data_IF_588823669416
#
_entry.id   IF_588823669416
#
_cell.length_a   1.000
_cell.length_b   1.000
_cell.length_c   1.000
_cell.angle_alpha   90.00
_cell.angle_beta   90.00
_cell.angle_gamma   90.00
#
_symmetry.space_group_name_H-M   'P 1'
#
loop_
_entity.id
_entity.type
_entity.pdbx_description
1 polymer ?
#
# COMPACT_ATOMS: atom_id res chain seq x y z
N UNK A 1 16.73 5.04 -7.15
CA UNK A 1 17.48 4.03 -6.35
C UNK A 1 16.52 2.98 -6.08
N UNK A 2 16.95 1.71 -5.73
CA UNK A 2 16.01 0.78 -5.35
C UNK A 2 16.76 0.27 -3.89
N UNK A 3 15.42 -0.18 -3.41
CA UNK A 3 15.30 -0.33 -1.87
C UNK A 3 16.12 -1.08 -1.53
N UNK A 4 16.23 -2.36 -2.30
CA UNK A 4 17.78 -3.42 -2.18
C UNK A 4 18.86 -3.04 -2.01
N UNK A 5 19.33 -1.90 -2.81
CA UNK A 5 20.43 -1.52 -2.91
C UNK A 5 20.59 -0.44 -1.75
N UNK A 6 20.18 0.21 -1.34
CA UNK A 6 20.31 1.24 0.10
C UNK A 6 20.00 0.39 0.82
N UNK A 7 19.19 -1.32 1.54
CA UNK A 7 19.60 -1.68 2.46
C UNK A 7 20.67 -2.66 2.33
N UNK A 8 21.41 -3.06 0.84
CA UNK A 8 22.82 -3.42 1.02
C UNK A 8 23.63 -2.66 1.42
N UNK A 9 23.34 -1.36 0.84
CA UNK A 9 24.74 -0.24 1.59
C UNK A 9 24.78 -0.16 2.90
N UNK A 10 23.46 -0.40 3.62
CA UNK A 10 23.80 0.00 4.84
C UNK A 10 23.76 -1.14 5.82
N UNK A 11 24.06 -2.54 5.51
CA UNK A 11 24.04 -3.37 6.25
C UNK A 11 26.12 -3.99 5.51
N UNK A 12 26.57 -3.41 4.11
CA UNK A 12 27.77 -2.95 3.86
C UNK A 12 28.44 -1.64 4.87
N UNK A 13 28.16 -0.93 5.97
CA UNK A 13 28.14 0.18 6.70
C UNK A 13 28.41 1.34 5.76
N UNK A 14 27.94 1.33 4.15
CA UNK A 14 28.46 2.18 3.48
C UNK A 14 27.48 3.52 3.20
N UNK A 15 27.29 4.21 4.58
CA UNK A 15 26.31 5.26 5.00
C UNK A 15 26.09 6.62 4.10
N UNK A 16 25.27 7.00 4.12
CA UNK A 16 25.29 8.31 3.03
C UNK A 16 24.69 9.55 4.52
N UNK A 17 25.05 10.34 4.43
CA UNK A 17 24.28 11.49 5.19
C UNK A 17 23.21 11.93 5.41
N UNK A 18 22.20 12.15 4.34
CA UNK A 18 21.16 12.43 4.19
C UNK A 18 20.77 11.37 3.41
N UNK A 19 19.46 10.81 4.18
CA UNK A 19 18.49 10.21 3.41
C UNK A 19 17.26 10.84 3.08
N UNK A 20 16.73 11.12 2.12
CA UNK A 20 15.28 11.43 2.24
C UNK A 20 14.17 10.28 1.18
N UNK A 21 13.09 9.58 2.19
CA UNK A 21 12.74 8.54 1.53
C UNK A 21 11.13 8.61 1.97
N UNK A 22 10.55 8.74 0.57
CA UNK A 22 9.28 9.08 0.00
C UNK A 22 8.71 8.49 -0.92
N UNK A 23 7.45 8.81 -0.93
CA UNK A 23 6.40 7.87 -2.10
C UNK A 23 5.18 7.34 -1.66
N UNK A 24 4.58 6.50 -2.38
CA UNK A 24 2.93 6.30 -2.00
C UNK A 24 3.52 5.13 -1.47
N UNK A 25 4.17 4.25 -1.63
CA UNK A 25 4.47 2.78 -0.87
C UNK A 25 4.85 3.17 0.48
N UNK A 26 4.14 3.11 1.62
CA UNK A 26 5.07 3.00 2.68
C UNK A 26 5.61 2.05 3.46
N UNK A 27 5.34 1.17 2.95
CA UNK A 27 5.68 -0.17 3.59
C UNK A 27 7.55 -0.31 2.72
N UNK A 28 8.41 0.64 1.81
CA UNK A 28 9.65 0.69 2.05
C UNK A 28 9.79 1.39 2.33
N UNK A 29 9.24 2.50 3.01
CA UNK A 29 10.24 3.83 3.41
C UNK A 29 10.43 3.42 4.68
N UNK A 30 9.05 2.63 5.52
CA UNK A 30 9.03 1.90 6.97
C UNK A 30 10.33 1.09 6.64
N UNK A 31 10.79 0.03 5.99
CA UNK A 31 11.75 -0.91 5.76
C UNK A 31 12.87 -0.14 5.46
N UNK A 32 13.39 0.69 5.04
CA UNK A 32 15.00 1.44 5.22
C UNK A 32 14.96 2.10 5.96
N UNK A 33 13.91 2.91 6.60
CA UNK A 33 13.71 3.69 8.07
C UNK A 33 13.95 2.65 9.56
N UNK A 34 13.32 1.60 9.45
CA UNK A 34 13.70 0.40 10.14
C UNK A 34 15.21 0.41 10.33
N UNK A 35 15.49 -0.60 8.97
CA UNK A 35 17.01 -0.89 8.85
C UNK A 35 18.30 0.13 9.39
N UNK A 36 17.96 1.53 9.14
CA UNK A 36 18.86 2.73 9.31
C UNK A 36 18.40 2.86 11.16
N UNK A 37 17.71 2.50 11.64
CA UNK A 37 17.51 2.38 12.98
C UNK A 37 17.43 1.27 14.13
N UNK A 38 17.74 -0.20 13.40
CA UNK A 38 18.52 -0.56 14.07
C UNK A 38 19.99 -1.01 13.88
N UNK A 39 20.30 -0.94 12.77
CA UNK A 39 21.53 -1.81 12.05
C UNK A 39 22.40 -0.54 11.90
N UNK A 40 22.78 0.93 12.40
CA UNK A 40 23.47 1.88 11.91
C UNK A 40 24.34 2.06 13.45
N UNK A 41 23.80 2.34 14.64
CA UNK A 41 23.87 2.54 15.86
C UNK A 41 23.98 1.13 16.76
N UNK A 42 24.97 0.84 17.54
CA UNK A 42 24.73 -0.22 18.65
C UNK A 42 23.77 0.01 19.92
N UNK A 43 23.41 -0.82 20.60
CA UNK A 43 22.33 -0.78 21.41
C UNK A 43 22.71 0.14 22.48
N UNK A 44 24.19 0.28 22.73
CA UNK A 44 24.64 1.15 23.56
C UNK A 44 24.26 2.75 23.47
N UNK A 45 24.90 3.09 22.11
CA UNK A 45 25.14 4.12 21.41
C UNK A 45 23.42 4.84 20.79
N UNK A 46 22.48 3.53 21.13
CA UNK A 46 21.31 4.51 20.44
C UNK A 46 20.33 5.07 21.68
N UNK A 47 20.94 4.62 22.42
CA UNK A 47 20.12 5.66 24.24
C UNK A 47 21.01 7.07 24.21
N UNK A 48 22.16 7.06 23.67
CA UNK A 48 22.62 8.16 22.93
C UNK A 48 22.61 9.41 22.06
N UNK A 49 23.12 9.00 20.89
CA UNK A 49 23.19 9.15 19.62
C UNK A 49 22.31 8.69 18.53
N UNK A 50 20.97 8.38 18.86
CA UNK A 50 19.81 8.25 18.03
C UNK A 50 18.49 8.96 18.18
N UNK A 51 17.95 9.91 17.69
CA UNK A 51 16.74 10.99 18.10
C UNK A 51 15.48 10.45 17.01
N UNK A 52 14.83 9.97 17.06
CA UNK A 52 13.82 9.78 16.68
C UNK A 52 12.38 11.15 16.80
N UNK A 53 12.12 11.52 15.74
CA UNK A 53 11.23 12.99 15.98
C UNK A 53 10.18 12.45 14.95
N UNK A 54 8.95 13.42 15.40
CA UNK A 54 7.50 13.28 14.02
C UNK A 54 7.53 14.68 13.34
N UNK A 55 7.22 14.63 12.39
CA UNK A 55 7.11 15.90 11.66
C UNK A 55 5.74 16.60 12.26
N UNK A 56 5.07 16.21 12.54
CA UNK A 56 3.99 17.45 13.08
C UNK A 56 4.53 18.12 14.42
N UNK A 57 5.25 17.31 15.55
CA UNK A 57 6.11 17.77 16.99
C UNK A 57 7.29 18.64 16.93
N UNK A 58 8.10 18.66 15.51
CA UNK A 58 9.30 19.43 15.41
C UNK A 58 8.97 20.64 14.55
N UNK A 59 9.64 21.32 14.33
CA UNK A 59 10.41 22.32 13.26
C UNK A 59 11.12 21.98 12.82
N UNK A 60 11.30 22.40 11.40
CA UNK A 60 12.84 21.97 10.54
C UNK A 60 13.85 22.53 11.11
N UNK A 61 14.10 23.45 11.54
CA UNK A 61 14.79 24.75 12.22
C UNK A 61 15.60 23.55 13.67
N UNK A 62 14.58 22.91 14.37
CA UNK A 62 15.23 22.21 15.30
C UNK A 62 15.49 20.94 14.79
N UNK A 63 14.96 20.37 13.83
CA UNK A 63 15.44 19.15 13.11
C UNK A 63 17.20 19.31 12.64
N UNK A 64 17.45 20.42 11.96
CA UNK A 64 18.46 21.17 11.14
C UNK A 64 19.75 21.07 12.53
N UNK A 65 18.82 21.70 13.38
CA UNK A 65 20.23 22.19 15.37
C UNK A 65 20.25 20.75 15.63
N UNK A 66 19.24 19.64 15.55
CA UNK A 66 19.45 18.30 15.72
C UNK A 66 20.86 17.81 15.17
N UNK A 67 20.46 17.86 13.58
CA UNK A 67 21.64 16.67 12.86
C UNK A 67 22.90 17.57 12.97
N UNK A 68 22.91 19.25 13.37
CA UNK A 68 24.64 19.77 13.52
C UNK A 68 24.72 19.09 14.73
N UNK A 69 24.25 18.41 15.39
CA UNK A 69 24.77 18.33 16.91
C UNK A 69 25.83 17.20 16.64
N UNK A 70 26.34 16.85 17.91
CA UNK A 70 27.42 16.17 17.68
C UNK A 70 27.34 14.70 18.98
N UNK A 71 27.39 13.33 18.25
CA UNK A 71 27.38 12.40 18.66
C UNK A 71 28.13 11.81 20.63
N UNK A 72 27.19 12.27 21.28
CA UNK A 72 27.66 12.15 22.58
C UNK A 72 28.38 11.27 22.98
N UNK A 73 28.26 9.62 21.96
CA UNK A 73 29.48 8.19 22.10
C UNK A 73 29.60 7.93 20.71
N UNK A 74 30.76 7.26 20.90
CA UNK A 74 30.75 6.95 19.32
C UNK A 74 31.08 7.86 18.38
N UNK A 75 31.51 7.30 16.81
CA UNK A 75 31.42 8.26 15.94
C UNK A 75 30.33 8.82 15.32
N UNK A 76 29.14 8.45 15.10
CA UNK A 76 28.22 8.42 14.67
C UNK A 76 26.73 8.79 15.45
N UNK A 77 25.52 9.81 15.27
CA UNK A 77 24.35 10.13 15.33
C UNK A 77 23.45 9.79 14.45
N UNK A 78 22.10 9.25 14.36
CA UNK A 78 21.20 9.18 13.83
C UNK A 78 20.52 10.05 14.09
N UNK A 79 19.60 10.89 13.04
CA UNK A 79 18.66 11.80 13.63
C UNK A 79 17.23 11.44 12.17
N UNK A 80 16.24 10.26 12.91
CA UNK A 80 15.21 9.84 12.05
C UNK A 80 14.10 10.90 12.07
N UNK A 81 13.49 12.03 11.14
CA UNK A 81 12.09 12.73 11.08
C UNK A 81 11.20 11.27 10.49
N UNK A 82 9.93 10.92 11.35
CA UNK A 82 9.05 10.40 10.92
C UNK A 82 7.70 10.89 10.50
N UNK A 83 6.83 10.25 9.43
CA UNK A 83 6.04 11.48 9.15
C UNK A 83 6.51 12.62 8.65
N UNK A 84 7.71 12.93 7.88
CA UNK A 84 8.44 14.69 7.83
C UNK A 84 7.54 15.27 6.67
N UNK A 85 6.21 14.66 5.86
CA UNK A 85 5.42 15.33 5.15
C UNK A 85 4.50 16.06 6.21
N UNK A 86 4.58 16.07 7.28
CA UNK A 86 3.68 16.88 8.46
C UNK A 86 4.39 18.13 9.07
N UNK A 87 5.84 18.02 8.76
CA UNK A 87 6.69 18.98 8.81
C UNK A 87 5.99 20.62 8.06
N UNK A 88 5.85 21.92 9.24
CA UNK A 88 4.92 22.69 8.55
C UNK A 88 5.48 23.48 7.17
N UNK A 89 6.49 23.40 6.94
CA UNK A 89 7.67 23.67 5.75
C UNK A 89 7.18 22.74 4.41
N UNK A 90 6.77 21.80 4.77
CA UNK A 90 6.59 20.59 3.69
C UNK A 90 5.11 20.61 3.09
N UNK A 91 3.97 20.92 4.56
CA UNK A 91 3.01 21.06 4.07
C UNK A 91 2.65 21.85 2.91
N UNK A 92 2.95 23.16 3.46
CA UNK A 92 2.78 24.37 2.59
C UNK A 92 3.50 23.91 0.56
N UNK A 93 4.28 23.75 0.31
CA UNK A 93 4.71 23.91 -0.63
C UNK A 93 3.36 23.53 -2.35
N UNK A 94 2.56 22.77 -1.46
CA UNK A 94 1.60 22.34 -2.54
C UNK A 94 0.11 23.50 -2.70
N UNK A 95 0.28 24.42 -1.40
CA UNK A 95 -0.85 25.69 -1.96
C UNK A 95 -1.12 26.82 -2.37
N UNK A 96 0.45 26.80 -3.92
CA UNK A 96 0.64 27.85 -4.65
C UNK A 96 -0.54 27.11 -5.30
N UNK A 97 -1.56 26.47 -5.46
CA UNK A 97 -2.10 26.06 -7.03
C UNK A 97 -3.75 25.91 -6.50
N UNK A 98 -3.76 26.17 -5.30
CA UNK A 98 -5.67 26.15 -4.71
C UNK A 98 -5.83 27.29 -4.41
N UNK A 99 -6.85 28.43 -4.97
CA UNK A 99 -7.38 29.50 -4.07
C UNK A 99 -8.07 28.75 -2.43
N UNK A 100 -7.50 29.02 -1.54
CA UNK A 100 -8.02 28.92 -0.09
C UNK A 100 -8.04 29.94 0.51
N UNK A 101 -8.92 31.47 1.19
CA UNK A 101 -8.73 32.35 1.40
C UNK A 101 -7.80 32.66 2.94
N UNK A 102 -7.41 31.73 3.27
CA UNK A 102 -5.99 31.64 4.56
C UNK A 102 -4.68 31.98 4.29
N UNK A 103 -4.74 33.33 3.51
CA UNK A 103 -3.45 33.82 3.97
C UNK A 103 -3.03 33.63 4.97
N UNK A 104 -1.37 33.28 5.03
CA UNK A 104 -0.57 33.37 6.24
C UNK A 104 -0.19 34.67 6.54
N UNK A 105 0.06 34.98 7.65
CA UNK A 105 0.80 36.37 7.76
C UNK A 105 2.60 36.46 7.53
N UNK A 106 2.75 37.55 6.92
CA UNK A 106 4.08 38.32 6.31
C UNK A 106 5.11 37.61 7.02
N UNK A 107 4.92 37.31 8.23
CA UNK A 107 5.87 36.79 9.35
C UNK A 107 5.95 35.35 9.08
N UNK A 108 5.23 34.79 9.04
CA UNK A 108 4.79 33.43 8.74
C UNK A 108 5.70 33.04 6.96
N UNK A 109 5.71 33.19 6.42
CA UNK A 109 6.11 32.83 4.90
C UNK A 109 7.34 33.67 4.99
N UNK A 110 7.99 34.64 5.94
CA UNK A 110 9.29 34.82 5.71
C UNK A 110 10.32 33.78 6.84
N UNK A 111 9.66 33.38 7.96
CA UNK A 111 9.87 32.17 8.81
C UNK A 111 10.36 30.99 8.26
N UNK A 112 9.53 30.60 7.01
CA UNK A 112 9.48 29.38 6.31
C UNK A 112 10.15 29.26 4.85
N UNK A 113 10.34 30.42 4.55
CA UNK A 113 12.12 30.75 3.52
C UNK A 113 13.14 30.77 4.72
N UNK A 114 13.06 31.20 5.22
CA UNK A 114 14.46 31.09 6.57
C UNK A 114 15.24 29.36 6.58
N UNK A 115 14.01 28.89 7.06
CA UNK A 115 14.09 27.52 7.52
C UNK A 115 14.67 26.49 6.11
N UNK A 116 13.46 26.43 5.30
CA UNK A 116 14.18 26.01 3.74
C UNK A 116 15.32 26.42 3.50
N UNK A 117 16.17 27.47 3.77
CA UNK A 117 17.08 27.68 3.71
C UNK A 117 18.27 26.90 4.50
N UNK A 118 18.09 26.84 5.87
CA UNK A 118 18.50 26.48 6.92
C UNK A 118 18.29 24.85 6.28
N UNK A 119 17.79 24.18 5.54
CA UNK A 119 18.13 22.70 4.94
C UNK A 119 19.22 23.06 4.07
N UNK A 120 18.63 23.84 2.93
CA UNK A 120 19.67 24.48 1.45
C UNK A 120 20.79 24.20 1.91
N UNK A 121 21.22 24.81 3.22
CA UNK A 121 22.61 25.25 3.31
C UNK A 121 23.26 23.93 4.48
N UNK A 122 22.27 23.34 4.66
CA UNK A 122 22.88 21.76 5.65
C UNK A 122 23.20 20.90 4.34
N UNK A 123 22.37 20.35 3.07
CA UNK A 123 22.50 19.78 2.37
C UNK A 123 23.44 20.27 1.69
N UNK A 124 23.91 21.19 1.61
CA UNK A 124 25.16 22.07 0.85
C UNK A 124 27.05 21.53 1.46
N UNK A 125 26.09 21.31 3.05
CA UNK A 125 27.53 21.21 4.14
C UNK A 125 27.02 20.19 5.08
N UNK A 126 26.60 18.92 5.14
CA UNK A 126 26.33 17.99 5.64
C UNK A 126 27.12 17.67 6.83
N UNK A 127 26.52 17.39 8.17
CA UNK A 127 27.53 16.80 9.28
C UNK A 127 28.46 15.90 8.64
N UNK A 128 29.35 15.20 9.11
CA UNK A 128 29.96 13.99 8.58
C UNK A 128 29.85 12.70 9.30
N UNK A 129 29.36 13.10 10.65
CA UNK A 129 29.16 12.50 11.69
C UNK A 129 27.94 12.14 12.09
N UNK A 130 27.03 12.85 11.23
CA UNK A 130 25.46 12.47 11.26
C UNK A 130 25.01 12.24 10.13
N UNK A 131 23.67 10.80 10.87
CA UNK A 131 23.17 10.50 9.33
C UNK A 131 21.36 10.96 9.98
N UNK A 132 21.00 11.96 8.77
CA UNK A 132 19.89 12.51 9.16
C UNK A 132 18.82 11.46 8.03
N UNK A 133 17.74 11.24 8.37
CA UNK A 133 16.59 10.96 7.90
C UNK A 133 15.19 11.66 7.57
N UNK A 134 14.72 11.80 6.38
CA UNK A 134 13.37 12.21 6.64
C UNK A 134 12.37 11.46 5.87
N UNK A 135 11.56 10.74 6.66
CA UNK A 135 10.75 9.23 6.07
C UNK A 135 9.53 9.97 5.74
N UNK A 136 8.65 10.34 4.81
CA UNK A 136 7.60 11.00 3.70
C UNK A 136 6.90 10.22 3.18
N UNK A 137 5.46 9.83 4.05
CA UNK A 137 4.25 8.87 3.52
C UNK A 137 3.89 9.79 2.48
N UNK A 138 3.15 9.32 1.23
CA UNK A 138 2.35 9.50 0.59
C UNK A 138 1.97 11.22 -0.07
N UNK A 139 3.86 11.45 0.22
CA UNK A 139 4.34 12.77 -0.37
C UNK A 139 5.78 12.71 -1.33
N UNK A 140 5.38 13.41 -1.93
CA UNK A 140 7.15 13.44 -2.67
C UNK A 140 7.64 14.90 -2.52
N UNK A 141 8.88 15.16 -2.46
CA UNK A 141 9.87 16.40 -2.45
C UNK A 141 9.82 17.17 -3.96
N UNK A 142 9.28 18.33 -4.15
CA UNK A 142 9.73 18.80 -5.35
C UNK A 142 10.92 19.06 -5.91
N UNK A 143 11.22 18.26 -6.83
CA UNK A 143 12.85 18.44 -7.78
C UNK A 143 12.97 19.72 -8.51
N UNK A 144 12.18 20.48 -8.04
CA UNK A 144 12.35 22.27 -8.56
C UNK A 144 13.10 22.84 -7.30
N UNK A 145 13.23 22.11 -6.68
CA UNK A 145 13.80 22.68 -4.94
C UNK A 145 15.32 22.95 -5.34
N UNK A 146 16.22 24.19 -4.99
CA UNK A 146 17.68 24.30 -5.43
C UNK A 146 17.99 23.48 -5.28
N UNK A 147 18.52 22.61 -3.60
CA UNK A 147 18.80 21.75 -3.22
C UNK A 147 18.98 20.02 -3.33
N UNK A 148 17.73 19.71 -4.60
CA UNK A 148 17.56 18.66 -4.52
C UNK A 148 18.61 17.93 -5.41
N UNK A 149 19.32 18.97 -6.56
CA UNK A 149 20.29 18.07 -7.05
C UNK A 149 21.63 18.01 -6.29
N UNK A 150 21.28 18.60 -5.17
CA UNK A 150 22.87 18.50 -4.24
C UNK A 150 22.40 17.62 -3.28
N UNK A 151 21.10 17.16 -3.04
CA UNK A 151 20.95 15.95 -2.51
C UNK A 151 21.13 14.49 -3.57
N UNK A 152 20.80 15.16 -4.32
CA UNK A 152 21.30 13.68 -5.40
C UNK A 152 22.89 13.02 -5.18
N UNK A 153 23.40 14.06 -4.90
CA UNK A 153 25.10 14.00 -5.31
C UNK A 153 25.41 13.60 -3.81
N UNK A 154 25.23 14.18 -2.27
CA UNK A 154 25.37 13.98 -1.40
C UNK A 154 24.90 13.22 -0.31
N UNK A 155 23.32 12.58 -0.88
CA UNK A 155 22.73 11.70 -0.09
C UNK A 155 21.75 11.06 -0.85
N UNK A 156 20.64 10.18 -0.19
CA UNK A 156 19.87 9.38 -0.97
C UNK A 156 18.86 9.89 -1.14
N UNK A 157 17.88 9.52 -2.23
CA UNK A 157 16.99 10.06 -2.47
C UNK A 157 15.86 8.62 -3.21
N UNK A 158 15.12 8.20 -1.78
CA UNK A 158 14.50 7.21 -2.42
C UNK A 158 12.91 7.28 -2.66
N UNK A 159 12.10 6.97 -3.90
CA UNK A 159 11.27 7.43 -4.09
C UNK A 159 10.22 6.40 -4.24
N UNK A 160 9.37 5.78 -3.60
CA UNK A 160 8.50 4.59 -3.62
C UNK A 160 7.18 4.81 -4.42
N UNK A 161 7.19 3.72 -5.10
CA UNK A 161 5.65 3.69 -6.39
C UNK A 161 5.01 2.39 -5.53
N UNK A 162 3.81 2.81 -5.97
CA UNK A 162 2.88 1.94 -5.82
C UNK A 162 2.46 0.94 -6.46
N UNK A 163 2.80 -0.39 -6.01
CA UNK A 163 2.80 -1.27 -6.85
C UNK A 163 0.98 -2.02 -7.32
N UNK A 164 1.23 -1.73 -9.03
CA UNK A 164 0.38 -1.83 -9.48
C UNK A 164 -0.91 -3.42 -9.18
N UNK A 165 -2.21 -3.13 -9.02
CA UNK A 165 -3.08 -4.67 -8.61
C UNK A 165 -2.59 -5.93 -9.63
N UNK A 166 -2.28 -6.02 -10.87
CA UNK A 166 -1.80 -6.82 -11.41
C UNK A 166 -0.44 -7.28 -11.22
N UNK A 167 0.03 -6.64 -10.43
CA UNK A 167 1.86 -7.26 -9.99
C UNK A 167 1.91 -7.78 -8.89
N UNK A 168 0.87 -7.62 -8.47
CA UNK A 168 1.01 -8.01 -6.62
C UNK A 168 0.99 -9.26 -6.32
N UNK A 169 0.63 -10.59 -6.86
CA UNK A 169 0.84 -11.93 -7.49
C UNK A 169 2.52 -12.17 -7.17
N UNK A 170 2.74 -11.34 -8.65
CA UNK A 170 4.31 -11.98 -8.30
C UNK A 170 5.12 -10.90 -7.37
N UNK A 171 4.52 -10.04 -7.01
CA UNK A 171 5.54 -9.42 -5.96
C UNK A 171 5.48 -10.79 -4.53
N UNK A 172 4.05 -10.82 -4.35
CA UNK A 172 3.96 -11.39 -3.07
C UNK A 172 4.78 -12.70 -3.30
N UNK A 173 4.67 -13.83 -4.29
CA UNK A 173 5.51 -14.90 -4.77
C UNK A 173 7.16 -14.55 -4.60
N UNK A 174 7.62 -13.29 -4.92
CA UNK A 174 8.87 -13.28 -4.96
C UNK A 174 9.56 -12.97 -3.97
N UNK A 175 8.42 -11.81 -3.00
CA UNK A 175 8.91 -11.83 -1.43
C UNK A 175 8.72 -12.98 -0.52
N UNK A 176 7.87 -13.95 -0.98
CA UNK A 176 7.70 -15.10 0.17
C UNK A 176 9.05 -15.66 -0.29
N UNK A 177 9.30 -16.32 -1.66
CA UNK A 177 10.71 -16.82 -1.95
C UNK A 177 11.86 -16.27 -1.27
N UNK A 178 12.41 -15.21 -0.93
CA UNK A 178 13.16 -14.16 -0.59
C UNK A 178 13.38 -14.54 0.74
N UNK A 179 12.47 -14.83 1.46
CA UNK A 179 12.63 -14.96 3.35
C UNK A 179 12.43 -16.24 3.51
N UNK A 180 12.66 -17.40 2.21
CA UNK A 180 12.56 -18.77 2.43
C UNK A 180 11.43 -19.42 2.92
N UNK A 181 10.33 -19.15 1.60
CA UNK A 181 9.23 -19.93 2.46
C UNK A 181 8.49 -19.89 0.38
N UNK A 182 9.09 -20.57 -0.59
CA UNK A 182 8.54 -20.21 -1.91
C UNK A 182 7.02 -20.50 -1.78
N UNK A 183 6.29 -20.43 -2.76
CA UNK A 183 4.56 -20.75 -3.09
C UNK A 183 4.31 -20.88 -4.55
N UNK A 184 3.40 -21.24 -4.83
CA UNK A 184 2.95 -21.94 -6.12
C UNK A 184 1.94 -20.17 -6.30
N UNK A 185 2.15 -19.83 -7.59
CA UNK A 185 1.66 -18.95 -8.41
C UNK A 185 -0.06 -18.90 -7.80
N UNK A 186 -0.92 -19.78 -7.97
CA UNK A 186 -2.03 -19.84 -7.48
C UNK A 186 -2.38 -19.09 -5.79
N UNK A 187 -1.55 -19.58 -5.05
CA UNK A 187 -1.62 -19.54 -4.01
C UNK A 187 -1.05 -18.15 -4.14
N UNK A 188 -0.55 -17.35 -4.32
CA UNK A 188 0.44 -15.39 -4.40
C UNK A 188 -0.98 -14.91 -4.82
N UNK A 189 -1.68 -15.37 -6.04
CA UNK A 189 -2.92 -14.80 -6.77
C UNK A 189 -4.01 -13.98 -5.45
N UNK A 190 -4.25 -15.93 -4.84
CA UNK A 190 -5.04 -15.46 -3.73
C UNK A 190 -5.22 -14.62 -2.67
N UNK A 191 -3.50 -14.22 -2.26
CA UNK A 191 -3.10 -13.85 -1.15
C UNK A 191 -3.31 -12.27 -1.91
N UNK A 192 -3.02 -11.78 -3.24
CA UNK A 192 -3.09 -10.76 -3.64
C UNK A 192 -4.32 -9.72 -3.87
N UNK A 193 -5.55 -11.06 -3.98
CA UNK A 193 -6.70 -10.63 -4.43
C UNK A 193 -7.53 -10.90 -2.82
N UNK A 194 -7.01 -11.05 -1.71
CA UNK A 194 -7.79 -11.12 -0.50
C UNK A 194 -7.29 -9.82 0.10
N UNK A 195 -6.08 -9.37 -0.07
CA UNK A 195 -5.64 -8.43 1.05
C UNK A 195 -4.93 -7.40 0.07
N UNK A 196 -5.12 -7.42 -1.59
CA UNK A 196 -5.28 -6.15 -1.93
C UNK A 196 -3.99 -5.67 -2.27
N UNK A 197 -3.79 -4.52 -2.77
CA UNK A 197 -2.04 -3.77 -2.63
C UNK A 197 -1.36 -3.32 -1.40
N UNK A 198 -2.29 -3.03 -0.02
CA UNK A 198 -1.67 -3.07 1.02
C UNK A 198 -0.68 -4.27 1.29
N UNK A 199 0.97 -3.90 1.16
CA UNK A 199 2.18 -4.54 1.43
C UNK A 199 2.20 -4.95 2.82
N UNK A 200 1.91 -4.27 3.71
CA UNK A 200 2.56 -4.14 5.33
C UNK A 200 1.01 -5.43 6.05
N UNK A 201 0.42 -5.09 4.95
CA UNK A 201 -0.50 -6.73 5.52
C UNK A 201 -0.82 -7.56 4.66
N UNK A 202 0.13 -7.79 3.84
CA UNK A 202 0.42 -9.27 2.80
C UNK A 202 1.96 -9.59 3.83
N UNK A 203 3.08 -8.65 3.68
CA UNK A 203 4.10 -9.02 4.79
C UNK A 203 3.87 -9.80 6.42
N UNK A 204 2.81 -9.23 6.68
CA UNK A 204 2.46 -9.41 8.18
C UNK A 204 1.48 -11.10 8.07
N UNK A 205 0.76 -11.11 6.87
CA UNK A 205 0.26 -12.65 7.11
C UNK A 205 1.15 -13.36 6.18
N UNK A 206 2.09 -13.62 5.42
CA UNK A 206 3.38 -14.04 5.45
C UNK A 206 3.90 -14.11 6.55
N UNK A 207 4.70 -13.11 7.28
CA UNK A 207 5.52 -13.66 8.77
C UNK A 207 4.67 -14.29 9.58
N UNK A 208 3.50 -14.31 9.65
CA UNK A 208 2.50 -15.38 10.83
C UNK A 208 2.53 -16.78 10.31
N UNK A 209 2.73 -17.00 8.76
CA UNK A 209 2.68 -18.48 8.01
C UNK A 209 4.55 -18.63 8.68
N UNK A 210 5.11 -17.60 8.35
CA UNK A 210 6.48 -18.23 8.51
C UNK A 210 6.99 -18.28 10.35
N UNK A 211 6.74 -18.07 11.30
CA UNK A 211 6.42 -18.74 12.44
C UNK A 211 5.82 -19.80 12.83
N UNK A 212 4.73 -20.42 12.64
CA UNK A 212 4.02 -21.52 12.14
C UNK A 212 4.85 -23.07 11.38
N UNK A 213 5.30 -22.67 10.21
CA UNK A 213 5.94 -23.24 9.37
C UNK A 213 7.32 -23.47 9.68
N UNK A 214 8.09 -25.08 9.53
CA UNK A 214 9.07 -25.02 9.20
C UNK A 214 9.54 -24.18 8.06
N UNK A 215 11.45 -23.83 8.10
CA UNK A 215 11.92 -22.91 7.38
C UNK A 215 12.05 -24.09 6.25
N UNK A 216 12.26 -22.83 4.62
CA UNK A 216 11.94 -23.58 3.79
C UNK A 216 10.85 -24.29 3.08
N UNK A 217 9.40 -24.42 3.77
CA UNK A 217 8.43 -25.10 3.62
C UNK A 217 7.58 -24.37 2.45
N UNK A 218 7.25 -25.03 1.66
CA UNK A 218 6.34 -24.41 0.18
C UNK A 218 5.05 -24.02 1.09
N UNK A 219 4.43 -22.91 0.82
CA UNK A 219 2.97 -21.84 1.20
C UNK A 219 2.25 -22.58 0.34
N UNK A 220 1.20 -23.27 0.87
CA UNK A 220 0.28 -24.00 0.11
C UNK A 220 -1.21 -23.01 0.44
N UNK A 221 -2.02 -23.65 -0.18
CA UNK A 221 -3.66 -22.50 -0.18
C UNK A 221 -3.89 -23.80 0.95
N UNK A 222 -3.88 -24.41 1.38
CA UNK A 222 -4.05 -25.46 2.53
C UNK A 222 -3.70 -24.19 3.73
N UNK A 223 -2.21 -24.07 4.16
CA UNK A 223 -1.60 -23.24 5.02
C UNK A 223 -2.26 -22.17 5.10
N UNK A 224 -2.54 -21.28 3.95
CA UNK A 224 -3.49 -19.65 3.65
C UNK A 224 -4.96 -20.01 4.27
N UNK A 225 -5.64 -20.92 4.27
CA UNK A 225 -6.99 -21.31 4.50
C UNK A 225 -6.94 -21.74 6.33
N UNK A 226 -6.02 -22.25 6.56
CA UNK A 226 -5.96 -22.79 8.03
C UNK A 226 -5.89 -21.96 8.92
N UNK A 227 -4.84 -21.23 8.66
CA UNK A 227 -4.38 -19.87 9.28
C UNK A 227 -4.58 -17.99 8.99
N UNK A 228 -4.58 -17.78 8.21
CA UNK A 228 -5.48 -16.59 7.38
C UNK A 228 -7.10 -16.77 7.03
N UNK A 229 -7.43 -17.98 7.52
CA UNK A 229 -9.35 -17.76 7.06
C UNK A 229 -9.90 -17.58 5.45
N UNK A 230 -8.59 -17.77 4.18
CA UNK A 230 -9.17 -17.66 3.23
C UNK A 230 -9.22 -19.15 2.51
N UNK A 231 -10.47 -19.43 2.29
CA UNK A 231 -10.62 -20.77 1.57
C UNK A 231 -10.25 -20.85 0.43
N UNK A 232 -9.64 -21.40 -0.15
CA UNK A 232 -9.42 -21.87 -1.49
C UNK A 232 -10.64 -22.34 -2.90
N UNK A 233 -11.44 -22.74 -1.81
CA UNK A 233 -12.79 -22.91 -2.59
C UNK A 233 -13.90 -21.71 -2.73
N UNK A 234 -13.93 -21.30 -1.40
CA UNK A 234 -15.08 -20.36 -1.05
C UNK A 234 -14.56 -18.95 -0.55
N UNK A 235 -14.41 -18.53 -1.57
CA UNK A 235 -13.56 -17.03 -1.94
C UNK A 235 -14.61 -16.10 -2.95
N UNK A 236 -13.83 -14.76 -2.62
CA UNK A 236 -14.84 -13.87 -3.31
C UNK A 236 -14.49 -14.21 -5.07
N UNK A 237 -13.77 -14.38 -5.38
CA UNK A 237 -13.10 -14.91 -6.57
C UNK A 237 -13.60 -16.52 -7.36
N UNK A 238 -13.50 -16.80 -6.77
CA UNK A 238 -14.47 -17.78 -7.05
C UNK A 238 -16.35 -17.92 -7.15
N UNK A 239 -16.52 -16.78 -6.13
CA UNK A 239 -17.97 -16.48 -6.54
C UNK A 239 -18.06 -15.52 -7.54
N UNK A 240 -17.18 -14.50 -8.27
CA UNK A 240 -17.18 -13.75 -9.02
C UNK A 240 -17.10 -14.47 -10.57
N UNK A 241 -15.94 -15.70 -10.60
CA UNK A 241 -16.15 -16.33 -11.40
C UNK A 241 -17.17 -17.03 -11.59
N UNK A 242 -18.15 -17.80 -10.42
CA UNK A 242 -19.34 -18.27 -10.67
C UNK A 242 -20.58 -17.23 -11.00
N UNK A 243 -20.67 -16.31 -10.23
CA UNK A 243 -21.48 -15.50 -11.50
C UNK A 243 -20.92 -15.17 -12.98
N UNK A 244 -19.49 -15.09 -12.97
CA UNK A 244 -19.23 -15.00 -14.04
C UNK A 244 -19.34 -15.79 -15.40
N UNK A 245 -19.25 -17.05 -15.08
CA UNK A 245 -20.05 -18.12 -15.72
C UNK A 245 -21.63 -18.72 -15.73
N UNK A 246 -22.49 -18.02 -14.94
CA UNK A 246 -23.23 -18.44 -14.54
C UNK A 246 -23.32 -19.72 -13.66
N UNK A 247 -22.97 -20.25 -12.87
CA UNK A 247 -22.95 -20.83 -12.14
C UNK A 247 -23.66 -21.23 -10.84
N UNK A 248 -24.74 -21.15 -10.78
CA UNK A 248 -26.12 -20.94 -9.86
C UNK A 248 -25.68 -22.06 -8.75
N UNK A 249 -25.18 -23.46 -8.71
CA UNK A 249 -24.84 -24.06 -7.90
C UNK A 249 -23.95 -23.55 -6.85
N UNK A 250 -22.42 -23.80 -7.53
CA UNK A 250 -21.14 -23.07 -7.40
C UNK A 250 -21.45 -21.86 -6.42
N UNK A 251 -22.25 -20.39 -7.19
CA UNK A 251 -22.68 -19.32 -6.10
C UNK A 251 -23.17 -19.82 -5.01
N UNK A 252 -23.99 -20.29 -5.07
CA UNK A 252 -24.66 -20.64 -4.32
C UNK A 252 -24.27 -21.58 -2.50
N UNK A 253 -23.43 -22.49 -3.11
CA UNK A 253 -21.99 -22.50 -1.98
C UNK A 253 -21.78 -21.67 -1.75
N UNK A 254 -20.58 -21.11 -2.43
CA UNK A 254 -19.88 -20.07 -1.91
C UNK A 254 -20.76 -19.14 -0.66
N UNK A 255 -21.98 -18.44 -0.93
CA UNK A 255 -22.53 -17.51 -0.18
C UNK A 255 -22.87 -18.46 1.11
N UNK A 256 -23.75 -19.86 1.19
CA UNK A 256 -23.61 -20.34 1.90
C UNK A 256 -22.46 -20.64 3.16
N UNK A 257 -21.54 -20.74 2.47
CA UNK A 257 -19.98 -20.12 3.41
C UNK A 257 -20.04 -19.10 3.88
N UNK A 258 -20.41 -18.02 3.31
CA UNK A 258 -19.86 -16.77 3.71
C UNK A 258 -20.94 -16.63 4.63
N UNK A 259 -22.41 -16.81 4.59
CA UNK A 259 -23.37 -16.94 5.76
C UNK A 259 -22.87 -17.09 7.35
N UNK A 260 -21.86 -18.35 7.01
CA UNK A 260 -21.39 -19.30 8.32
C UNK A 260 -20.23 -18.47 8.73
N UNK A 261 -19.54 -17.86 7.63
CA UNK A 261 -18.28 -17.49 8.02
C UNK A 261 -18.30 -15.98 8.27
N UNK A 262 -19.61 -15.42 8.74
CA UNK A 262 -19.04 -13.37 8.05
C UNK A 262 -17.97 -13.17 8.89
N UNK A 263 -17.00 -13.77 9.67
CA UNK A 263 -16.37 -12.83 10.35
C UNK A 263 -14.82 -12.81 9.01
N UNK A 264 -15.07 -13.55 7.91
CA UNK A 264 -13.49 -14.02 7.33
C UNK A 264 -14.12 -13.77 6.15
N UNK A 265 -15.90 -13.35 5.89
CA UNK A 265 -16.14 -12.68 4.54
C UNK A 265 -16.92 -11.90 5.05
N UNK A 266 -16.72 -10.77 5.13
CA UNK A 266 -17.79 -9.20 5.77
C UNK A 266 -18.49 -8.79 4.45
N UNK A 267 -19.58 -8.65 4.50
CA UNK A 267 -20.17 -8.23 2.95
C UNK A 267 -19.64 -7.10 2.96
N UNK A 268 -19.15 -5.95 3.71
CA UNK A 268 -18.42 -4.56 3.53
C UNK A 268 -17.44 -5.09 2.61
N UNK A 269 -16.62 -5.78 2.79
CA UNK A 269 -15.29 -6.35 1.51
C UNK A 269 -16.14 -7.13 0.15
N UNK A 270 -16.84 -7.89 0.42
CA UNK A 270 -17.47 -8.57 -0.56
C UNK A 270 -17.90 -7.49 -2.12
N UNK A 271 -19.23 -6.63 -0.96
CA UNK A 271 -19.85 -6.16 -2.24
C UNK A 271 -19.03 -5.15 -3.06
N UNK A 272 -17.43 -4.38 -2.68
CA UNK A 272 -16.42 -3.45 -3.17
C UNK A 272 -16.23 -4.53 -4.41
N UNK A 273 -15.42 -5.45 -3.90
CA UNK A 273 -14.97 -6.30 -5.22
C UNK A 273 -16.05 -6.86 -5.87
N UNK A 274 -17.28 -7.49 -5.93
CA UNK A 274 -18.49 -7.52 -6.84
C UNK A 274 -18.32 -6.54 -7.52
N UNK A 275 -18.51 -5.05 -7.29
CA UNK A 275 -18.70 -3.99 -7.75
C UNK A 275 -17.62 -3.49 -8.96
N UNK A 276 -16.58 -4.14 -8.34
CA UNK A 276 -14.93 -3.46 -9.07
C UNK A 276 -15.38 -4.71 -10.32
N UNK A 277 -16.00 -6.17 -10.40
CA UNK A 277 -15.45 -6.68 -11.16
C UNK A 277 -16.56 -6.84 -12.19
N UNK A 278 -17.76 -6.54 -11.66
CA UNK A 278 -19.33 -5.90 -12.61
C UNK A 278 -18.54 -4.42 -13.79
N UNK A 279 -18.22 -3.29 -13.00
CA UNK A 279 -17.36 -2.69 -13.73
C UNK A 279 -16.68 -2.70 -14.63
N UNK A 280 -15.27 -3.31 -14.34
CA UNK A 280 -14.50 -4.37 -14.94
C UNK A 280 -15.40 -5.36 -16.25
N UNK A 281 -16.25 -5.36 -15.94
CA UNK A 281 -17.02 -6.28 -17.06
C UNK A 281 -17.47 -5.26 -18.03
N UNK A 282 -18.81 -4.46 -17.43
CA UNK A 282 -19.27 -3.28 -18.38
C UNK A 282 -17.67 -2.51 -18.83
N UNK A 283 -16.92 -2.36 -18.54
CA UNK A 283 -15.61 -1.46 -19.54
C UNK A 283 -15.37 -2.63 -20.27
N UNK A 284 -15.04 -4.17 -20.06
CA UNK A 284 -14.81 -4.91 -21.17
C UNK A 284 -15.95 -5.13 -22.69
N UNK A 285 -17.03 -4.80 -22.21
CA UNK A 285 -18.04 -5.18 -23.38
C UNK A 285 -18.14 -3.94 -24.30
N UNK A 286 -18.02 -2.45 -23.26
CA UNK A 286 -17.99 -1.41 -24.16
C UNK A 286 -16.34 -1.14 -25.41
N UNK A 287 -15.83 -1.73 -24.93
CA UNK A 287 -14.34 -1.65 -25.50
C UNK A 287 -14.48 -2.06 -26.70
N UNK A 288 -14.07 -0.74 -27.80
CA UNK A 288 -14.33 -1.55 -29.14
C UNK A 288 -12.61 -2.89 -29.88
N UNK A 289 -11.67 -2.26 -29.29
CA UNK A 289 -10.25 -2.63 -29.35
C UNK A 289 -9.71 -3.94 -27.96
N UNK A 290 -10.29 -4.82 -27.62
CA UNK A 290 -10.56 -6.28 -27.30
C UNK A 290 -8.74 -6.18 -26.83
N UNK A 291 -7.51 -5.73 -27.55
CA UNK A 291 -6.43 -6.50 -27.41
C UNK A 291 -5.83 -5.53 -25.89
N UNK A 292 -6.42 -4.14 -25.59
CA UNK A 292 -5.79 -3.17 -24.52
C UNK A 292 -6.87 -3.47 -23.60
N UNK A 293 -7.64 -4.90 -23.44
CA UNK A 293 -8.66 -4.47 -22.03
C UNK A 293 -7.84 -5.07 -20.79
N UNK A 294 -6.79 -5.37 -21.15
CA UNK A 294 -5.94 -6.00 -19.91
C UNK A 294 -5.35 -4.67 -19.49
N UNK A 295 -5.02 -3.67 -19.87
CA UNK A 295 -4.80 -2.22 -19.71
C UNK A 295 -5.39 -1.62 -19.62
N UNK A 296 -6.57 -0.97 -20.03
CA UNK A 296 -7.71 -0.19 -19.53
C UNK A 296 -8.64 -0.56 -18.27
N UNK A 297 -8.98 -1.94 -18.14
CA UNK A 297 -9.35 -2.76 -17.01
C UNK A 297 -8.20 -3.03 -15.73
N UNK A 298 -7.22 -2.66 -16.17
CA UNK A 298 -6.02 -2.88 -14.92
C UNK A 298 -6.11 -3.81 -14.24
N UNK A 299 -6.03 -4.96 -15.10
CA UNK A 299 -6.21 -6.51 -14.71
C UNK A 299 -4.91 -7.08 -15.49
N UNK A 300 -4.36 -8.27 -14.70
CA UNK A 300 -3.18 -8.88 -15.68
C UNK A 300 -4.05 -10.40 -16.78
N UNK A 301 -2.94 -9.86 -17.75
CA UNK A 301 -3.55 -10.18 -18.68
C UNK A 301 -4.45 -11.68 -19.41
N UNK A 302 -3.94 -12.43 -17.93
CA UNK A 302 -4.87 -13.52 -18.02
C UNK A 302 -5.91 -13.84 -17.43
N UNK A 303 -6.53 -12.81 -16.46
CA UNK A 303 -7.51 -12.71 -16.18
C UNK A 303 -9.00 -12.03 -17.16
N UNK A 304 -8.47 -11.00 -18.30
CA UNK A 304 -8.93 -11.08 -19.44
C UNK A 304 -10.10 -12.05 -19.87
N UNK A 305 -9.87 -13.69 -20.03
CA UNK A 305 -10.15 -14.30 -20.25
C UNK A 305 -11.11 -15.21 -19.73
N UNK A 306 -10.99 -14.67 -18.37
CA UNK A 306 -12.57 -14.24 -17.22
C UNK A 306 -13.70 -13.19 -17.76
N UNK A 307 -13.27 -12.66 -18.04
CA UNK A 307 -14.39 -11.26 -18.40
C UNK A 307 -15.27 -11.95 -19.97
N UNK A 308 -13.66 -11.95 -20.88
CA UNK A 308 -14.22 -12.48 -21.95
C UNK A 308 -15.51 -13.71 -21.72
N UNK A 309 -15.62 -14.69 -21.13
CA UNK A 309 -16.36 -15.99 -21.13
C UNK A 309 -17.66 -14.97 -20.43
N UNK A 310 -17.40 -14.15 -18.85
CA UNK A 310 -18.61 -13.70 -18.47
C UNK A 310 -19.51 -12.77 -19.37
N UNK A 311 -18.86 -11.94 -20.77
CA UNK A 311 -19.63 -11.10 -21.42
C UNK A 311 -20.24 -12.04 -22.37
N UNK A 312 -20.10 -13.23 -22.80
CA UNK A 312 -20.85 -14.18 -23.43
C UNK A 312 -22.39 -14.21 -23.03
N UNK A 313 -22.27 -14.00 -21.11
CA UNK A 313 -23.58 -14.39 -20.39
C UNK A 313 -24.05 -13.13 -20.07
N UNK A 314 -23.42 -11.99 -20.03
CA UNK A 314 -24.07 -10.56 -19.63
C UNK A 314 -24.08 -9.71 -20.40
N UNK A 315 -24.75 -8.94 -20.81
CA UNK A 315 -24.97 -7.73 -21.83
C UNK A 315 -24.92 -6.83 -21.15
N UNK A 316 -24.33 -5.66 -21.53
CA UNK A 316 -24.58 -4.00 -20.96
C UNK A 316 -25.47 -3.84 -20.45
N UNK A 317 -26.98 -3.86 -20.38
CA UNK A 317 -28.04 -3.67 -20.04
C UNK A 317 -27.75 -4.58 -18.55
N UNK A 318 -27.64 -5.60 -18.98
CA UNK A 318 -27.97 -6.72 -17.25
C UNK A 318 -27.00 -6.23 -16.75
N UNK A 319 -25.59 -5.83 -17.06
CA UNK A 319 -24.23 -4.86 -16.19
C UNK A 319 -24.83 -4.30 -15.32
N UNK A 320 -25.66 -3.10 -16.03
CA UNK A 320 -26.14 -2.16 -15.32
C UNK A 320 -27.07 -2.27 -14.40
N UNK A 321 -27.62 -3.36 -14.71
CA UNK A 321 -28.98 -3.35 -13.33
C UNK A 321 -28.16 -4.11 -12.47
N UNK A 322 -27.26 -5.27 -12.46
CA UNK A 322 -26.12 -5.79 -11.49
C UNK A 322 -25.71 -4.86 -10.14
N UNK A 323 -25.00 -3.75 -11.09
CA UNK A 323 -24.39 -2.71 -10.60
C UNK A 323 -25.53 -1.62 -9.60
N UNK A 324 -26.50 -1.31 -10.38
CA UNK A 324 -27.97 -1.42 -9.30
C UNK A 324 -28.20 -2.09 -8.08
N UNK A 325 -28.29 -3.20 -8.11
CA UNK A 325 -28.28 -4.73 -7.19
C UNK A 325 -27.62 -4.32 -6.24
N UNK A 326 -26.38 -3.94 -6.89
CA UNK A 326 -25.32 -3.54 -5.51
C UNK A 326 -24.87 -2.73 -4.82
N UNK A 327 -25.91 -1.52 -5.39
CA UNK A 327 -25.60 -0.26 -4.94
C UNK A 327 -27.21 -0.37 -4.01
N UNK A 328 -27.97 -0.95 -4.06
CA UNK A 328 -29.01 -1.31 -3.13
C UNK A 328 -28.57 -2.02 -2.04
N UNK A 329 -27.35 -3.44 -2.09
CA UNK A 329 -27.16 -4.04 -1.34
C UNK A 329 -26.40 -3.07 -0.41
N UNK A 330 -25.70 -2.49 -0.94
CA UNK A 330 -24.49 -1.73 0.09
C UNK A 330 -25.63 -0.66 1.05
N UNK A 331 -26.64 -0.12 0.34
CA UNK A 331 -27.56 0.61 1.25
C UNK A 331 -28.57 0.01 2.23
N UNK A 332 -28.69 -1.63 2.20
CA UNK A 332 -29.48 -2.34 2.65
C UNK A 332 -27.92 -2.62 4.21
N UNK A 333 -26.64 -2.53 4.22
CA UNK A 333 -25.81 -2.97 4.88
C UNK A 333 -25.94 -1.95 5.94
N UNK A 334 -25.88 -0.67 5.12
CA UNK A 334 -25.36 0.87 5.97
C UNK A 334 -26.73 1.35 6.70
N UNK A 335 -27.66 0.13 6.37
CA UNK A 335 -29.00 0.96 7.29
C UNK A 335 -30.22 1.92 6.84
N UNK A 336 -29.61 2.37 5.38
CA UNK A 336 -30.54 3.18 4.39
C UNK A 336 -31.45 3.19 4.06
N UNK A 337 -32.07 1.86 4.19
CA UNK A 337 -33.50 1.29 3.62
C UNK A 337 -34.34 1.47 4.86
N UNK A 338 -34.08 1.66 6.03
CA UNK A 338 -35.36 1.50 6.48
C UNK A 338 -35.57 0.21 7.59
N UNK A 339 -34.76 -0.95 7.18
CA UNK A 339 -35.36 -2.13 7.65
C UNK A 339 -33.37 -3.08 7.45
N UNK A 340 -33.06 -3.28 9.10
CA UNK A 340 -31.72 -3.82 9.48
C UNK A 340 -31.99 -5.24 8.73
N UNK A 341 -31.51 -5.78 7.81
CA UNK A 341 -31.58 -6.93 7.10
C UNK A 341 -30.39 -7.82 7.69
N UNK A 342 -29.91 -8.83 7.53
CA UNK A 342 -28.82 -9.61 8.00
C UNK A 342 -28.38 -10.01 6.87
N UNK A 343 -26.74 -9.94 7.08
CA UNK A 343 -26.11 -10.25 5.83
C UNK A 343 -26.19 -11.49 5.19
N UNK A 344 -26.83 -12.55 5.75
CA UNK A 344 -27.50 -13.66 4.83
C UNK A 344 -28.01 -13.25 4.11
N UNK A 345 -28.94 -13.10 4.28
CA UNK A 345 -30.38 -11.99 3.57
C UNK A 345 -30.42 -11.17 2.15
N UNK A 346 -29.20 -10.17 2.60
CA UNK A 346 -28.82 -9.46 1.77
C UNK A 346 -28.11 -10.53 0.39
N UNK A 347 -26.54 -10.88 1.06
CA UNK A 347 -26.24 -12.09 0.03
C UNK A 347 -27.22 -12.68 -1.00
N UNK A 348 -28.23 -13.70 -0.62
CA UNK A 348 -29.16 -14.44 -1.13
C UNK A 348 -29.61 -13.54 -2.12
N UNK A 349 -30.42 -12.90 -1.78
CA UNK A 349 -31.40 -11.48 -2.70
C UNK A 349 -30.14 -11.02 -3.59
N UNK A 350 -28.78 -10.19 -3.24
CA UNK A 350 -28.09 -10.17 -4.34
C UNK A 350 -27.74 -11.02 -5.53
N UNK A 351 -27.75 -12.42 -4.59
CA UNK A 351 -26.91 -13.46 -5.88
C UNK A 351 -27.73 -13.91 -7.06
N UNK A 352 -28.91 -14.22 -6.16
CA UNK A 352 -30.46 -14.59 -7.29
C UNK A 352 -31.06 -13.35 -8.18
N UNK A 353 -30.93 -11.96 -8.12
CA UNK A 353 -31.46 -10.99 -8.83
C UNK A 353 -30.43 -10.85 -9.95
N UNK A 354 -28.78 -11.28 -9.83
CA UNK A 354 -27.28 -11.69 -10.37
C UNK A 354 -27.57 -12.40 -11.03
N UNK A 355 -28.07 -13.75 -11.47
CA UNK A 355 -27.74 -14.68 -11.99
C UNK A 355 -29.34 -14.79 -12.65
N UNK A 356 -30.71 -14.47 -12.20
CA UNK A 356 -31.77 -14.30 -13.04
C UNK A 356 -31.87 -13.06 -13.37
#
# INVERSE_FOLDING_TARGET
>A
MDHIRIIRDIELKQFKPIYFLMGEEPYFIDLITEKIETDILDEASKAFCQTIVYGRDVSLDQVISLAKGFPMMGDRQVVIVKEAQDLKEFKRAKKEDEDEEDSPSEDGAKNEKASMGLLENYVNNPSPTTILVFAMKNKKLDKRLKFYKTLEKVGVIFESEKIKDYKMADWIKSYSQQVGYPMEAKVSEILAEYLGTDLSKVVNEISKLAIILPKGTAITAQHVEDNIGISKDFNVWELQKALGTKDVLKANRIIHYFENNPKSNPIQMVLPSLYSYFTKLATYISLQDKSQAASVMGVAPYAVNDYKAASTKYDARKVERIIGYLRTADRQVKGLEGFRMEQGDIYRELIYKTLH
#
